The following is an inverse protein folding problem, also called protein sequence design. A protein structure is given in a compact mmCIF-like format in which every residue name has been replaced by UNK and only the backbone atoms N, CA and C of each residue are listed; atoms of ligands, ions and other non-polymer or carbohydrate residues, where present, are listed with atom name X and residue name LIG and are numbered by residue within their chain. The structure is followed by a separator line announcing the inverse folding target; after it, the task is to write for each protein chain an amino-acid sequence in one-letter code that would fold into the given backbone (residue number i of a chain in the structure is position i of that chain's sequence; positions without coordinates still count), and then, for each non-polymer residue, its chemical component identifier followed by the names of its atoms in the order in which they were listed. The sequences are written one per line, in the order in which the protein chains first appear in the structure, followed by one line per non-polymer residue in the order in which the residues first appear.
data_IF_243893562899
#
_entry.id   IF_243893562899
#
_cell.length_a   1.000
_cell.length_b   1.000
_cell.length_c   1.000
_cell.angle_alpha   90.00
_cell.angle_beta   90.00
_cell.angle_gamma   90.00
#
_symmetry.space_group_name_H-M   'P 1'
#
loop_
_entity.id
_entity.type
_entity.pdbx_description
1 polymer ?
#
# COMPACT_ATOMS: atom_id res chain seq x y z
N UNK A 1 29.07 12.67 55.05
CA UNK A 1 30.15 11.64 55.46
C UNK A 1 30.90 11.68 53.78
N UNK A 2 31.20 12.83 53.51
CA UNK A 2 33.05 12.61 53.41
C UNK A 2 33.91 11.41 52.81
N UNK A 3 34.22 11.37 51.50
CA UNK A 3 35.59 12.04 51.36
C UNK A 3 36.04 11.11 50.36
N UNK A 4 36.88 11.27 49.83
CA UNK A 4 37.69 12.65 49.01
C UNK A 4 38.49 11.93 47.93
N UNK A 5 38.66 12.12 46.32
CA UNK A 5 39.93 12.97 45.59
C UNK A 5 41.13 12.21 45.97
N UNK A 6 41.67 11.33 44.68
CA UNK A 6 42.99 11.68 44.31
C UNK A 6 43.78 11.94 43.16
N UNK A 7 44.49 12.81 42.96
CA UNK A 7 44.71 13.10 41.77
C UNK A 7 46.36 13.20 41.60
N UNK A 8 46.98 12.54 40.83
CA UNK A 8 48.27 12.34 40.57
C UNK A 8 48.44 12.77 39.18
N UNK A 9 49.30 14.09 39.38
CA UNK A 9 50.53 14.35 38.05
C UNK A 9 52.21 13.97 38.54
N UNK A 10 52.29 13.22 37.34
CA UNK A 10 53.61 13.39 37.16
C UNK A 10 54.26 14.09 35.84
N UNK A 11 55.07 15.04 36.07
CA UNK A 11 56.10 15.41 34.84
C UNK A 11 57.37 14.82 34.72
N UNK A 12 57.54 14.64 33.47
CA UNK A 12 59.20 14.13 33.50
C UNK A 12 59.62 14.70 31.81
N UNK A 13 60.46 16.36 32.02
CA UNK A 13 61.18 16.78 30.64
C UNK A 13 62.64 15.66 30.86
N UNK A 14 62.98 15.69 29.48
CA UNK A 14 64.37 15.17 29.18
C UNK A 14 65.16 15.39 27.81
N UNK A 15 65.76 16.21 27.59
CA UNK A 15 66.06 16.86 26.41
C UNK A 15 67.21 15.94 25.40
N UNK A 16 67.49 16.40 24.50
CA UNK A 16 68.25 16.79 23.40
C UNK A 16 69.14 15.17 22.51
N UNK A 17 69.50 14.94 21.73
CA UNK A 17 69.97 15.81 20.19
C UNK A 17 70.07 14.66 18.91
N UNK A 18 69.86 15.26 17.78
CA UNK A 18 71.52 14.85 16.59
C UNK A 18 70.70 13.81 15.87
N UNK A 19 70.10 13.84 14.86
CA UNK A 19 69.92 14.42 13.31
C UNK A 19 70.71 12.61 12.40
N UNK A 20 69.44 12.06 11.58
CA UNK A 20 69.74 11.82 10.00
C UNK A 20 68.91 11.13 9.45
N UNK A 21 68.56 11.73 8.59
CA UNK A 21 67.92 11.44 6.91
C UNK A 21 67.31 10.25 6.75
N UNK A 22 66.44 9.63 6.66
CA UNK A 22 66.19 8.76 5.41
C UNK A 22 64.42 8.92 4.98
N UNK A 23 64.13 9.29 3.92
CA UNK A 23 62.66 9.24 3.20
C UNK A 23 62.23 7.83 3.48
N UNK A 24 60.92 8.03 3.46
CA UNK A 24 59.91 7.24 3.05
C UNK A 24 58.40 7.79 3.13
N UNK A 25 57.74 7.77 2.29
CA UNK A 25 56.42 7.69 1.91
C UNK A 25 55.24 7.68 3.05
N UNK A 26 54.59 8.89 2.98
CA UNK A 26 53.70 9.59 2.67
C UNK A 26 52.28 8.44 2.28
N UNK A 27 51.85 7.86 3.17
CA UNK A 27 50.87 7.44 3.05
C UNK A 27 49.32 7.94 3.60
N UNK A 28 48.89 8.83 2.35
CA UNK A 28 47.63 9.66 2.49
C UNK A 28 46.51 8.71 2.86
N UNK A 29 46.37 8.22 4.39
CA UNK A 29 44.76 7.96 4.44
C UNK A 29 43.82 9.05 3.65
N UNK A 30 43.33 8.36 2.73
CA UNK A 30 42.12 9.30 2.15
C UNK A 30 40.94 8.92 2.88
N UNK A 31 40.40 9.29 3.57
CA UNK A 31 39.45 8.94 4.79
C UNK A 31 38.06 9.23 3.23
N UNK A 32 37.48 8.63 3.11
CA UNK A 32 36.33 8.11 2.18
C UNK A 32 35.29 9.22 3.09
N UNK A 33 35.49 10.66 2.51
CA UNK A 33 33.95 10.94 3.55
C UNK A 33 33.17 10.77 2.66
N UNK A 34 32.15 9.48 2.63
CA UNK A 34 31.14 9.34 2.12
C UNK A 34 30.21 10.03 2.16
N UNK A 35 30.05 11.32 2.14
CA UNK A 35 28.95 12.27 1.45
C UNK A 35 27.87 11.31 0.53
N UNK A 36 26.78 10.68 1.62
CA UNK A 36 26.04 10.30 1.03
C UNK A 36 25.49 11.54 0.16
N UNK A 37 24.81 11.59 -1.18
CA UNK A 37 24.42 12.27 -2.37
C UNK A 37 23.17 12.60 -1.89
N UNK A 38 23.37 14.34 -1.43
CA UNK A 38 21.74 14.24 -1.41
C UNK A 38 21.06 14.09 -2.29
N UNK A 39 20.17 13.15 -2.53
CA UNK A 39 18.91 13.07 -2.97
C UNK A 39 17.89 14.16 -3.95
N UNK A 40 17.52 13.78 -4.98
CA UNK A 40 17.16 15.22 -5.91
C UNK A 40 15.34 15.23 -5.43
N UNK A 41 15.38 13.92 -5.07
CA UNK A 41 13.78 13.79 -4.58
C UNK A 41 13.63 12.81 -3.44
N UNK A 42 12.48 13.25 -2.77
CA UNK A 42 11.98 12.43 -1.36
C UNK A 42 10.73 12.05 -1.70
N UNK A 43 10.39 10.94 -2.26
CA UNK A 43 8.80 10.95 -1.75
C UNK A 43 8.36 9.30 -1.41
N UNK A 44 7.19 9.88 -0.84
CA UNK A 44 6.54 8.69 0.02
C UNK A 44 5.77 7.93 -0.40
N UNK A 45 5.95 6.71 0.03
CA UNK A 45 5.01 5.71 -0.19
C UNK A 45 4.23 5.37 0.63
N UNK A 46 2.72 5.15 0.64
CA UNK A 46 1.91 4.87 1.43
C UNK A 46 1.32 3.48 0.75
N UNK A 47 1.17 2.30 1.49
CA UNK A 47 0.46 1.04 0.99
C UNK A 47 -0.38 0.81 2.17
N UNK A 48 -1.59 0.80 1.72
CA UNK A 48 -2.50 0.22 2.65
C UNK A 48 -2.62 -1.15 2.61
N UNK A 49 -2.35 -2.11 2.40
CA UNK A 49 -2.33 -3.85 2.79
C UNK A 49 -0.84 -4.38 1.98
N UNK A 50 -0.31 -5.43 2.49
CA UNK A 50 0.35 -6.38 1.86
C UNK A 50 0.04 -7.57 1.10
N UNK A 51 -0.06 -7.17 -0.06
CA UNK A 51 -0.50 -8.57 -1.05
C UNK A 51 -0.28 -8.27 -2.38
N UNK A 52 0.15 -9.31 -3.17
CA UNK A 52 0.65 -9.54 -4.14
C UNK A 52 0.08 -8.20 -5.68
N UNK A 53 -0.89 -7.99 -5.57
CA UNK A 53 -1.40 -7.07 -5.89
C UNK A 53 -1.23 -5.71 -5.94
N UNK A 54 -0.95 -5.18 -4.98
CA UNK A 54 -0.40 -3.72 -4.59
C UNK A 54 0.95 -3.31 -4.66
N UNK A 55 1.53 -5.25 -4.23
CA UNK A 55 3.03 -4.97 -4.28
C UNK A 55 3.74 -4.73 -5.44
N UNK A 56 2.83 -5.48 -6.35
CA UNK A 56 3.03 -5.21 -8.16
C UNK A 56 2.96 -3.93 -8.60
N UNK A 57 1.98 -3.24 -7.88
CA UNK A 57 1.60 -1.50 -8.03
C UNK A 57 3.10 -0.66 -7.42
N UNK A 58 3.23 -0.69 -6.58
CA UNK A 58 4.41 -0.56 -5.92
C UNK A 58 5.54 -0.61 -6.89
N UNK A 59 6.11 -2.02 -6.65
CA UNK A 59 7.07 -1.88 -7.86
C UNK A 59 6.66 -1.09 -9.36
N UNK A 60 5.85 -1.36 -10.51
CA UNK A 60 5.53 -0.91 -11.28
C UNK A 60 5.68 0.70 -11.21
N UNK A 61 5.42 1.09 -10.41
CA UNK A 61 5.73 2.68 -9.73
C UNK A 61 6.85 2.96 -9.97
N UNK A 62 7.84 2.26 -9.19
CA UNK A 62 9.40 2.55 -8.97
C UNK A 62 10.07 2.70 -10.59
N UNK A 63 9.31 1.25 -11.14
CA UNK A 63 10.33 1.18 -12.67
C UNK A 63 9.99 2.11 -13.96
N UNK A 64 9.04 3.05 -13.08
CA UNK A 64 8.54 3.83 -14.00
C UNK A 64 9.15 4.78 -13.97
N UNK A 65 9.27 5.34 -12.96
CA UNK A 65 10.07 6.42 -12.12
C UNK A 65 11.78 6.13 -12.71
N UNK A 66 11.86 5.04 -12.33
CA UNK A 66 13.61 4.38 -13.53
C UNK A 66 13.83 4.49 -14.28
N UNK A 67 12.46 4.62 -15.14
CA UNK A 67 12.43 4.57 -16.52
C UNK A 67 12.44 5.81 -17.25
N UNK A 68 12.26 6.97 -16.62
CA UNK A 68 11.99 8.64 -16.54
C UNK A 68 13.33 9.28 -15.67
N UNK A 69 14.56 7.81 -15.48
CA UNK A 69 15.50 8.86 -15.07
C UNK A 69 15.42 9.11 -13.69
N UNK A 70 14.60 8.64 -12.68
CA UNK A 70 14.55 9.39 -11.46
C UNK A 70 14.71 7.42 -10.68
N UNK A 71 15.62 7.21 -9.99
CA UNK A 71 16.00 5.62 -9.50
C UNK A 71 16.76 5.71 -8.13
N UNK A 72 16.09 5.36 -7.38
CA UNK A 72 16.35 4.75 -5.94
C UNK A 72 17.60 5.07 -5.55
N UNK A 73 17.85 5.63 -4.65
CA UNK A 73 20.00 5.76 -4.04
C UNK A 73 20.95 6.18 -5.29
N UNK A 74 20.36 7.01 -6.30
CA UNK A 74 20.96 7.85 -7.23
C UNK A 74 20.65 9.14 -7.19
N UNK A 75 19.30 9.44 -7.25
CA UNK A 75 18.62 10.90 -6.79
C UNK A 75 16.99 10.47 -6.67
N UNK A 76 16.53 10.04 -6.00
CA UNK A 76 15.71 9.34 -4.94
C UNK A 76 15.98 8.81 -3.78
N UNK A 77 15.31 9.73 -2.58
CA UNK A 77 15.15 8.71 -1.06
C UNK A 77 13.42 8.09 -1.71
N UNK A 78 13.28 6.81 -1.12
CA UNK A 78 11.80 6.52 -1.29
C UNK A 78 11.27 5.90 0.55
N UNK A 79 10.60 7.07 0.79
CA UNK A 79 10.21 6.34 2.46
C UNK A 79 8.96 5.79 1.92
N UNK A 80 8.91 3.74 2.61
CA UNK A 80 8.01 3.73 2.15
C UNK A 80 7.01 2.86 3.73
N UNK A 81 6.31 3.20 3.77
CA UNK A 81 5.26 2.79 5.06
C UNK A 81 3.59 1.77 4.58
N UNK A 82 3.76 0.90 5.06
CA UNK A 82 2.40 -0.04 4.99
C UNK A 82 1.69 0.20 6.47
N UNK A 83 -0.14 0.29 5.98
CA UNK A 83 -0.79 0.61 6.95
C UNK A 83 -1.64 -0.55 7.45
N UNK A 84 -1.07 -1.67 7.10
CA UNK A 84 -1.39 -3.10 7.36
C UNK A 84 -3.31 -3.12 7.49
N UNK A 85 -3.87 -2.47 6.79
CA UNK A 85 -5.10 -2.63 6.57
C UNK A 85 -5.53 -2.20 7.79
N UNK A 86 -5.32 -0.81 7.94
CA UNK A 86 -5.83 0.45 9.11
C UNK A 86 -5.57 1.48 8.72
N UNK A 87 -6.81 2.26 8.61
CA UNK A 87 -7.19 3.47 8.19
C UNK A 87 -6.41 5.03 8.80
N UNK A 88 -6.41 4.66 10.22
CA UNK A 88 -6.16 5.20 11.39
C UNK A 88 -4.32 5.42 11.05
N UNK A 89 -3.57 4.49 11.21
CA UNK A 89 -2.47 4.10 10.34
C UNK A 89 -2.17 4.73 9.23
N UNK A 90 -3.14 4.64 8.27
CA UNK A 90 -2.65 4.92 6.66
C UNK A 90 -2.96 6.78 6.85
N UNK A 91 -3.75 7.22 7.85
CA UNK A 91 -3.69 8.94 8.34
C UNK A 91 -1.90 8.98 8.90
N UNK A 92 -2.23 8.51 9.88
CA UNK A 92 -0.78 8.65 10.33
C UNK A 92 0.50 8.32 9.62
N UNK A 93 0.77 7.14 8.75
CA UNK A 93 1.86 7.88 7.55
C UNK A 93 1.07 9.10 6.35
N UNK A 94 0.07 9.41 5.97
CA UNK A 94 0.19 10.89 5.27
C UNK A 94 0.32 12.06 5.93
N UNK A 95 0.31 12.21 7.53
CA UNK A 95 0.68 12.85 8.13
C UNK A 95 2.17 13.03 8.47
N UNK A 96 2.91 11.92 8.59
CA UNK A 96 4.44 12.07 8.85
C UNK A 96 5.12 12.18 7.62
N UNK A 97 4.25 12.00 6.26
CA UNK A 97 4.85 12.31 5.02
C UNK A 97 5.12 14.14 4.87
N UNK A 98 3.64 14.10 4.77
CA UNK A 98 3.43 16.17 5.07
C UNK A 98 4.11 16.51 5.68
N UNK A 99 4.61 16.08 7.27
CA UNK A 99 5.67 16.61 8.28
C UNK A 99 6.97 16.74 7.97
N UNK A 100 7.23 15.71 7.18
CA UNK A 100 8.81 15.20 6.42
C UNK A 100 8.84 16.67 5.01
N UNK A 101 8.09 17.11 4.71
CA UNK A 101 7.54 17.64 3.29
C UNK A 101 8.55 16.74 1.94
N UNK A 102 7.54 15.64 1.97
CA UNK A 102 8.14 15.03 0.74
C UNK A 102 8.03 15.72 -0.53
N UNK A 103 8.69 15.28 -1.82
CA UNK A 103 8.24 16.06 -2.89
C UNK A 103 7.03 15.25 -3.55
N UNK A 104 6.50 14.14 -3.22
CA UNK A 104 5.53 13.48 -3.51
C UNK A 104 4.73 12.76 -2.65
N UNK A 105 3.67 12.29 -2.35
CA UNK A 105 2.93 10.83 -2.18
C UNK A 105 2.19 10.36 -2.85
N UNK A 106 2.89 8.81 -2.98
CA UNK A 106 2.50 8.03 -4.27
C UNK A 106 1.86 6.96 -2.92
N UNK A 107 0.39 7.39 -3.31
CA UNK A 107 -0.69 6.35 -2.56
C UNK A 107 -1.44 5.30 -3.02
N UNK A 108 -1.12 3.58 -2.73
CA UNK A 108 -1.76 2.44 -2.88
C UNK A 108 -2.81 2.11 -2.14
N UNK A 109 -4.39 1.74 -3.11
CA UNK A 109 -5.22 1.53 -2.87
C UNK A 109 -5.97 3.00 -2.54
N UNK A 110 -7.12 2.42 -2.50
CA UNK A 110 -8.42 3.75 -1.96
C UNK A 110 -8.34 4.34 -0.51
N UNK A 111 -8.19 3.48 0.22
CA UNK A 111 -8.30 3.92 1.97
C UNK A 111 -6.68 4.83 1.87
N UNK A 112 -5.72 4.34 1.33
CA UNK A 112 -4.10 5.42 1.42
C UNK A 112 -4.52 6.55 0.71
N UNK A 113 -4.86 6.74 -0.95
CA UNK A 113 -4.98 8.02 -1.32
C UNK A 113 -5.51 8.33 -0.74
N UNK A 114 -7.36 8.13 0.08
CA UNK A 114 -8.03 9.33 0.58
C UNK A 114 -7.41 9.63 1.67
N UNK A 115 -6.75 8.94 2.68
CA UNK A 115 -5.73 9.65 3.79
C UNK A 115 -4.63 10.79 3.26
N UNK A 116 -4.13 10.01 2.51
CA UNK A 116 -2.71 11.14 1.54
C UNK A 116 -3.61 12.55 1.27
N UNK A 117 -4.88 12.57 0.39
CA UNK A 117 -5.36 13.46 0.15
C UNK A 117 -5.72 14.27 0.91
N UNK A 118 -6.75 14.06 2.30
CA UNK A 118 -6.62 14.47 3.40
C UNK A 118 -6.00 15.51 4.24
N UNK A 119 -4.59 14.47 4.36
CA UNK A 119 -3.20 15.28 5.00
C UNK A 119 -2.82 16.30 3.94
N UNK A 120 -3.28 16.11 2.44
CA UNK A 120 -2.48 16.92 1.98
C UNK A 120 -3.05 18.57 1.49
N UNK A 121 -4.47 18.96 1.92
CA UNK A 121 -5.61 19.09 1.80
C UNK A 121 -4.83 21.11 1.61
N UNK A 122 -3.85 20.97 3.23
CA UNK A 122 -3.32 22.48 2.94
C UNK A 122 -1.98 22.43 3.03
N UNK A 123 -1.47 21.75 2.38
CA UNK A 123 -0.09 21.42 1.64
C UNK A 123 -0.05 21.67 0.17
N UNK A 124 1.38 21.66 -0.66
CA UNK A 124 1.15 21.85 -1.87
C UNK A 124 1.69 20.58 -2.22
N UNK A 125 2.28 19.61 -1.64
CA UNK A 125 2.73 18.16 -2.07
C UNK A 125 1.73 17.41 -2.88
N UNK A 126 2.00 17.28 -3.87
CA UNK A 126 0.84 16.55 -4.69
C UNK A 126 1.23 15.18 -4.34
N UNK A 127 -0.31 14.14 -4.88
CA UNK A 127 -0.66 12.82 -4.53
C UNK A 127 -1.23 12.43 -5.98
N UNK A 128 0.07 11.17 -6.12
CA UNK A 128 -0.17 10.34 -6.80
C UNK A 128 -0.83 8.74 -6.19
N UNK A 129 -2.09 8.33 -6.91
CA UNK A 129 -2.73 7.15 -6.49
C UNK A 129 -2.49 6.03 -7.33
N UNK A 130 -2.72 4.76 -7.26
CA UNK A 130 -2.82 3.57 -7.95
C UNK A 130 -3.35 2.88 -7.02
N UNK A 131 -4.13 1.68 -8.07
CA UNK A 131 -5.76 0.72 -7.56
C UNK A 131 -6.87 1.46 -6.80
N UNK A 132 -7.00 2.49 -7.27
CA UNK A 132 -8.10 3.17 -6.71
C UNK A 132 -9.47 2.87 -7.54
N UNK A 133 -10.35 2.22 -6.90
CA UNK A 133 -11.66 1.49 -7.88
C UNK A 133 -12.50 2.35 -8.33
N UNK A 134 -12.73 3.31 -7.74
CA UNK A 134 -13.75 4.85 -7.96
C UNK A 134 -13.06 5.73 -7.64
N UNK A 135 -12.51 6.58 -8.02
CA UNK A 135 -12.04 7.46 -7.60
C UNK A 135 -12.78 8.88 -7.23
N UNK A 136 -13.98 9.12 -8.32
CA UNK A 136 -15.42 9.78 -7.71
C UNK A 136 -15.89 9.32 -6.57
N UNK A 137 -16.24 8.02 -6.73
CA UNK A 137 -16.75 7.50 -5.03
C UNK A 137 -16.59 7.95 -3.78
N UNK A 138 -14.92 8.10 -3.99
CA UNK A 138 -13.36 8.00 -2.91
C UNK A 138 -13.33 9.68 -2.65
N UNK A 139 -13.94 10.78 -3.48
CA UNK A 139 -13.74 12.16 -3.89
C UNK A 139 -13.08 12.62 -4.26
N UNK A 140 -11.81 11.94 -5.01
CA UNK A 140 -10.57 11.97 -5.52
C UNK A 140 -10.78 12.61 -7.03
N UNK A 141 -12.18 12.57 -7.75
CA UNK A 141 -12.09 12.97 -8.49
C UNK A 141 -13.53 13.83 -8.71
N UNK A 142 -13.58 14.24 -9.89
CA UNK A 142 -15.10 15.40 -10.07
C UNK A 142 -16.54 14.40 -10.39
N UNK A 143 -17.13 14.67 -11.12
CA UNK A 143 -18.21 13.55 -11.89
C UNK A 143 -17.86 13.59 -13.08
N UNK A 144 -17.41 14.55 -13.97
CA UNK A 144 -16.56 14.38 -15.26
C UNK A 144 -14.77 13.19 -15.04
N UNK A 145 -14.41 13.10 -13.87
CA UNK A 145 -13.56 12.12 -13.68
C UNK A 145 -11.77 12.97 -13.61
N UNK A 146 -12.38 14.27 -13.57
CA UNK A 146 -10.87 15.18 -13.73
C UNK A 146 -10.67 15.04 -11.66
N UNK A 147 -9.28 15.50 -12.37
CA UNK A 147 -8.64 15.70 -10.58
C UNK A 147 -9.12 16.82 -9.60
N UNK A 148 -8.96 16.40 -8.39
CA UNK A 148 -9.72 17.30 -7.70
C UNK A 148 -8.52 18.02 -6.66
N UNK A 149 -7.84 19.40 -6.31
CA UNK A 149 -6.62 19.66 -5.87
C UNK A 149 -5.46 18.93 -6.53
N UNK A 150 -4.43 18.65 -5.30
CA UNK A 150 -3.38 18.37 -6.23
C UNK A 150 -3.01 16.84 -5.73
N UNK A 151 -4.29 16.40 -6.71
CA UNK A 151 -4.24 14.66 -6.26
C UNK A 151 -4.73 13.79 -8.03
N UNK A 152 -4.11 13.16 -8.92
CA UNK A 152 -4.71 12.54 -9.72
C UNK A 152 -3.83 10.86 -9.51
N UNK A 153 -4.33 10.73 -10.58
CA UNK A 153 -3.78 8.38 -10.41
C UNK A 153 -4.35 7.41 -11.86
N UNK A 154 -4.31 6.67 -11.30
CA UNK A 154 -4.99 5.19 -12.26
C UNK A 154 -6.01 4.81 -11.58
N UNK A 155 -7.51 4.70 -12.38
CA UNK A 155 -8.20 3.51 -11.67
C UNK A 155 -8.08 2.39 -11.87
N UNK A 156 -8.76 0.62 -10.64
CA UNK A 156 -8.38 -0.27 -11.03
C UNK A 156 -9.90 -0.57 -10.96
N UNK A 157 -10.92 0.13 -11.67
CA UNK A 157 -12.34 -0.53 -11.69
C UNK A 157 -12.90 -1.53 -12.34
N UNK A 158 -13.39 -2.19 -11.38
CA UNK A 158 -13.99 -3.77 -11.83
C UNK A 158 -15.15 -3.74 -12.88
N UNK A 159 -14.79 -4.99 -13.81
CA UNK A 159 -15.72 -5.05 -15.17
C UNK A 159 -17.14 -5.61 -14.41
N UNK A 160 -17.55 -5.04 -13.57
CA UNK A 160 -18.81 -5.86 -12.47
C UNK A 160 -19.60 -6.46 -13.79
N UNK A 161 -20.08 -5.44 -14.68
CA UNK A 161 -20.95 -6.35 -15.84
C UNK A 161 -20.56 -7.53 -16.55
N UNK A 162 -19.50 -7.85 -16.94
CA UNK A 162 -18.90 -8.72 -17.39
C UNK A 162 -18.10 -10.06 -16.07
N UNK A 163 -17.91 -9.44 -14.94
CA UNK A 163 -17.78 -10.87 -14.04
C UNK A 163 -19.23 -11.24 -13.89
N UNK A 164 -20.27 -10.60 -14.15
CA UNK A 164 -21.58 -11.30 -13.63
C UNK A 164 -22.06 -12.49 -15.07
N UNK A 165 -21.70 -11.74 -15.88
CA UNK A 165 -21.52 -12.52 -17.67
C UNK A 165 -20.93 -13.50 -17.14
N UNK A 166 -19.77 -13.64 -17.19
CA UNK A 166 -18.59 -15.14 -17.28
C UNK A 166 -19.54 -15.36 -16.16
N UNK A 167 -19.47 -15.69 -15.29
CA UNK A 167 -20.08 -16.59 -14.01
C UNK A 167 -21.52 -16.95 -14.39
N UNK A 168 -22.12 -16.20 -14.82
CA UNK A 168 -23.88 -16.93 -15.79
C UNK A 168 -23.57 -18.07 -16.57
N UNK A 169 -22.00 -17.57 -17.58
CA UNK A 169 -21.72 -18.59 -18.29
C UNK A 169 -21.35 -19.87 -17.91
N UNK A 170 -20.51 -19.71 -16.87
CA UNK A 170 -19.56 -20.53 -16.26
C UNK A 170 -20.76 -21.52 -14.78
N UNK A 171 -21.96 -21.07 -14.23
CA UNK A 171 -22.57 -21.21 -13.51
C UNK A 171 -23.84 -21.42 -13.69
N UNK A 172 -24.55 -21.51 -15.44
CA UNK A 172 -25.95 -21.18 -15.82
C UNK A 172 -26.81 -21.85 -14.55
N UNK A 173 -26.47 -22.61 -13.49
CA UNK A 173 -28.13 -22.85 -12.85
C UNK A 173 -27.67 -21.97 -11.69
N UNK A 174 -26.55 -21.44 -10.88
CA UNK A 174 -26.36 -20.59 -9.94
C UNK A 174 -27.56 -19.57 -9.63
N UNK A 175 -27.83 -19.08 -8.09
CA UNK A 175 -28.41 -18.29 -7.67
C UNK A 175 -28.29 -17.16 -6.96
N UNK A 176 -27.29 -17.64 -6.20
CA UNK A 176 -26.59 -16.45 -5.25
C UNK A 176 -25.16 -16.68 -5.30
N UNK A 177 -24.43 -15.28 -5.32
CA UNK A 177 -22.82 -14.93 -5.98
C UNK A 177 -22.74 -13.83 -4.15
N UNK A 178 -22.04 -14.67 -3.24
CA UNK A 178 -21.55 -14.18 -1.98
C UNK A 178 -20.54 -13.46 -2.62
N UNK A 179 -20.61 -11.69 -1.82
CA UNK A 179 -19.48 -11.11 -1.58
C UNK A 179 -19.14 -10.78 -0.29
N UNK A 180 -18.27 -10.99 0.12
CA UNK A 180 -17.27 -10.16 1.59
C UNK A 180 -16.78 -9.02 1.15
N UNK A 181 -17.19 -8.33 1.66
CA UNK A 181 -16.19 -6.90 2.22
C UNK A 181 -16.28 -6.08 3.00
N UNK A 182 -15.12 -5.16 3.49
CA UNK A 182 -15.17 -4.54 4.37
C UNK A 182 -15.36 -3.04 4.41
N UNK A 183 -16.35 -3.11 5.46
CA UNK A 183 -17.16 -1.75 5.73
C UNK A 183 -16.54 -0.60 5.74
N UNK A 184 -15.28 -0.20 5.93
CA UNK A 184 -14.66 1.02 5.66
C UNK A 184 -13.70 1.27 4.60
N UNK A 185 -13.88 0.09 3.48
CA UNK A 185 -12.96 0.67 2.21
C UNK A 185 -14.28 1.30 1.08
N UNK A 186 -14.12 2.31 1.02
CA UNK A 186 -14.97 2.83 -0.10
C UNK A 186 -15.02 1.78 -1.10
N UNK A 187 -13.94 1.59 -2.31
CA UNK A 187 -14.02 1.00 -3.52
C UNK A 187 -14.80 -0.41 -2.93
N UNK A 188 -15.35 -0.93 -2.10
CA UNK A 188 -15.71 -2.28 -2.05
C UNK A 188 -17.35 -1.44 -1.65
N UNK A 189 -17.72 -1.02 -0.88
CA UNK A 189 -18.95 -0.51 -0.59
C UNK A 189 -19.48 0.02 -2.01
N UNK A 190 -18.69 0.60 -2.77
CA UNK A 190 -19.16 1.27 -4.84
C UNK A 190 -19.49 0.24 -5.45
N UNK A 191 -18.51 -1.15 -5.38
CA UNK A 191 -18.41 -1.91 -6.29
C UNK A 191 -20.00 -3.08 -5.72
N UNK A 192 -20.03 -3.05 -4.59
CA UNK A 192 -21.23 -3.69 -4.00
C UNK A 192 -22.34 -3.31 -4.53
N UNK A 193 -22.59 -1.92 -4.40
CA UNK A 193 -23.78 -1.02 -4.94
C UNK A 193 -23.95 -1.54 -6.49
N UNK A 194 -22.81 -1.74 -7.22
CA UNK A 194 -22.60 -1.71 -8.91
C UNK A 194 -23.09 -3.61 -8.88
N UNK A 195 -22.45 -4.32 -8.30
CA UNK A 195 -23.24 -5.54 -8.35
C UNK A 195 -24.68 -5.77 -8.10
N UNK A 196 -25.09 -5.30 -7.00
CA UNK A 196 -26.49 -5.15 -6.14
C UNK A 196 -27.28 -4.87 -7.35
N UNK A 197 -27.33 -3.23 -8.11
CA UNK A 197 -28.02 -2.64 -9.29
C UNK A 197 -27.66 -3.67 -10.80
N UNK A 198 -27.11 -4.40 -11.28
CA UNK A 198 -26.83 -5.46 -12.13
C UNK A 198 -27.05 -6.74 -12.30
N UNK A 199 -26.95 -7.61 -10.67
CA UNK A 199 -27.08 -8.21 -10.47
C UNK A 199 -28.81 -9.28 -11.53
N UNK A 200 -29.71 -8.65 -10.99
CA UNK A 200 -30.84 -8.81 -11.47
C UNK A 200 -30.81 -9.04 -12.93
N UNK A 201 -30.24 -8.39 -14.29
CA UNK A 201 -30.18 -8.59 -15.27
C UNK A 201 -29.36 -9.75 -15.35
N UNK A 202 -28.90 -10.56 -14.57
CA UNK A 202 -28.29 -11.97 -14.53
C UNK A 202 -28.97 -12.81 -13.92
N UNK A 203 -30.28 -12.76 -13.42
CA UNK A 203 -31.31 -13.68 -12.45
C UNK A 203 -30.17 -14.15 -11.59
N UNK A 204 -29.37 -13.04 -11.06
CA UNK A 204 -28.17 -13.45 -9.37
C UNK A 204 -29.03 -12.55 -8.64
N UNK A 205 -29.08 -13.05 -6.95
CA UNK A 205 -29.51 -12.70 -5.68
C UNK A 205 -27.86 -12.24 -5.15
N UNK A 206 -27.24 -11.19 -4.79
CA UNK A 206 -26.43 -10.83 -4.05
C UNK A 206 -26.31 -11.04 -2.51
N UNK A 207 -25.59 -11.56 -2.45
CA UNK A 207 -25.51 -12.41 -0.87
C UNK A 207 -24.42 -11.38 -0.15
N UNK A 208 -24.29 -10.24 0.38
CA UNK A 208 -23.13 -10.07 0.72
C UNK A 208 -23.09 -10.09 2.82
N UNK A 209 -21.80 -9.78 2.85
CA UNK A 209 -21.13 -9.62 4.51
C UNK A 209 -20.33 -8.86 3.86
N UNK A 210 -20.21 -7.78 5.61
CA UNK A 210 -19.52 -7.06 5.55
C UNK A 210 -18.83 -7.25 6.82
N UNK A 211 -17.53 -7.35 6.84
CA UNK A 211 -16.29 -7.14 7.82
C UNK A 211 -15.39 -5.76 8.49
N UNK A 212 -14.83 -5.91 9.14
CA UNK A 212 -14.51 -4.75 10.21
C UNK A 212 -12.62 -4.68 10.01
N UNK A 213 -12.50 -6.32 10.03
CA UNK A 213 -10.90 -6.40 10.03
C UNK A 213 -10.52 -7.60 9.74
N UNK A 214 -9.19 -8.34 9.30
CA UNK A 214 -8.98 -9.58 9.03
C UNK A 214 -9.33 -10.48 9.67
N UNK A 215 -9.27 -10.15 11.43
CA UNK A 215 -9.67 -11.32 12.28
C UNK A 215 -11.46 -11.81 11.54
N UNK A 216 -12.22 -10.88 11.28
CA UNK A 216 -14.02 -11.24 10.83
C UNK A 216 -14.14 -12.57 9.90
N UNK A 217 -12.89 -12.23 9.03
CA UNK A 217 -12.92 -12.83 7.76
C UNK A 217 -13.15 -14.73 7.93
N UNK A 218 -12.72 -15.38 8.75
CA UNK A 218 -12.53 -16.63 8.80
C UNK A 218 -14.11 -17.04 9.28
N UNK A 219 -14.85 -16.25 10.14
CA UNK A 219 -16.48 -16.92 10.55
C UNK A 219 -16.94 -15.91 9.49
N UNK A 220 -16.73 -14.62 8.98
CA UNK A 220 -17.48 -13.70 7.90
C UNK A 220 -17.53 -15.39 6.77
N UNK A 221 -16.54 -15.45 6.05
CA UNK A 221 -16.47 -16.42 5.07
C UNK A 221 -17.34 -17.96 5.29
N UNK A 222 -17.13 -18.39 6.28
CA UNK A 222 -17.38 -19.88 6.36
C UNK A 222 -19.01 -19.49 6.68
N UNK A 223 -18.98 -18.80 7.58
CA UNK A 223 -21.20 -18.46 6.97
C UNK A 223 -21.59 -18.29 5.68
N UNK A 224 -20.68 -17.32 5.02
CA UNK A 224 -21.08 -17.21 3.61
C UNK A 224 -21.42 -17.64 2.28
N UNK A 225 -20.09 -18.70 2.55
CA UNK A 225 -20.00 -20.20 2.30
C UNK A 225 -20.91 -20.57 1.96
N UNK A 226 -22.06 -21.12 3.16
CA UNK A 226 -22.93 -22.17 3.58
C UNK A 226 -24.12 -21.49 2.70
N UNK A 227 -24.60 -20.10 2.57
CA UNK A 227 -25.64 -19.43 1.87
C UNK A 227 -25.41 -19.74 0.51
N UNK A 228 -24.56 -19.39 -0.08
CA UNK A 228 -24.48 -19.11 -1.74
C UNK A 228 -24.16 -19.99 -2.95
N UNK A 229 -23.62 -20.09 -4.19
CA UNK A 229 -23.72 -21.03 -4.94
C UNK A 229 -21.84 -20.47 -5.32
N UNK A 230 -21.56 -19.64 -5.21
CA UNK A 230 -19.97 -19.13 -6.11
C UNK A 230 -19.99 -17.70 -4.78
N UNK A 231 -18.73 -17.30 -4.38
CA UNK A 231 -18.13 -16.30 -3.96
C UNK A 231 -17.18 -15.48 -5.18
N UNK A 232 -17.84 -14.17 -5.37
CA UNK A 232 -17.31 -13.46 -5.77
C UNK A 232 -16.35 -12.68 -5.25
N UNK A 233 -14.69 -12.08 -5.42
CA UNK A 233 -14.08 -11.49 -4.36
C UNK A 233 -13.94 -10.08 -5.12
N UNK A 234 -13.64 -8.60 -4.35
CA UNK A 234 -13.78 -7.64 -5.21
C UNK A 234 -11.82 -7.76 -4.86
N UNK A 235 -11.90 -6.15 -5.14
CA UNK A 235 -10.24 -5.59 -5.18
C UNK A 235 -10.72 -4.72 -3.43
N UNK A 236 -10.90 -5.80 -2.71
CA UNK A 236 -11.12 -5.42 -1.50
C UNK A 236 -9.94 -5.90 -0.45
N UNK A 237 -8.90 -4.60 0.17
CA UNK A 237 -7.59 -5.17 0.33
C UNK A 237 -8.11 -6.25 1.51
N UNK A 238 -8.53 -5.76 2.69
CA UNK A 238 -8.47 -6.62 3.55
C UNK A 238 -9.00 -7.89 3.47
N UNK A 239 -10.00 -8.51 2.92
CA UNK A 239 -10.46 -9.71 2.35
C UNK A 239 -9.34 -10.27 1.22
N UNK A 240 -8.58 -9.34 0.90
CA UNK A 240 -7.33 -9.92 -0.01
C UNK A 240 -6.71 -10.55 0.33
N UNK A 241 -6.05 -9.72 1.66
CA UNK A 241 -4.57 -10.36 2.41
C UNK A 241 -5.06 -11.34 3.62
N UNK A 242 -6.39 -11.80 3.45
CA UNK A 242 -6.41 -13.35 3.66
C UNK A 242 -6.83 -14.34 2.85
N UNK A 243 -6.96 -13.82 1.72
CA UNK A 243 -7.80 -14.47 0.83
C UNK A 243 -7.94 -15.88 0.75
N UNK A 244 -6.63 -17.02 1.27
CA UNK A 244 -6.85 -18.26 1.59
C UNK A 244 -7.87 -18.57 2.53
N UNK A 245 -8.05 -17.73 3.44
CA UNK A 245 -9.10 -18.16 4.47
C UNK A 245 -10.31 -18.21 3.46
N UNK A 246 -10.58 -17.43 2.50
CA UNK A 246 -11.91 -17.35 1.91
C UNK A 246 -11.74 -18.55 0.86
N UNK A 247 -10.38 -18.79 0.38
CA UNK A 247 -10.82 -20.25 -0.66
C UNK A 247 -11.04 -21.52 0.65
N UNK A 248 -10.38 -21.47 1.31
CA UNK A 248 -10.91 -22.68 2.43
C UNK A 248 -12.09 -22.84 3.11
N UNK A 249 -12.73 -21.87 3.34
CA UNK A 249 -14.37 -21.82 3.39
C UNK A 249 -15.02 -22.23 2.35
N UNK A 250 -15.02 -21.83 1.11
CA UNK A 250 -15.19 -22.07 -0.04
C UNK A 250 -14.77 -23.87 -0.42
N UNK A 251 -13.81 -24.25 0.21
CA UNK A 251 -13.51 -25.29 -0.59
C UNK A 251 -14.71 -26.38 0.50
N UNK A 252 -14.53 -26.16 1.44
CA UNK A 252 -15.32 -26.79 2.97
C UNK A 252 -16.49 -27.20 2.06
N UNK A 253 -16.96 -26.29 1.43
CA UNK A 253 -18.37 -26.05 0.83
C UNK A 253 -19.05 -26.86 -0.47
N UNK A 254 -17.29 -26.67 -1.51
CA UNK A 254 -16.89 -27.37 -2.74
C UNK A 254 -18.14 -25.91 -3.69
N UNK A 255 -17.99 -24.70 -3.47
CA UNK A 255 -18.10 -23.59 -4.01
C UNK A 255 -17.17 -22.93 -4.98
N UNK A 256 -17.29 -22.54 -6.06
CA UNK A 256 -15.83 -21.91 -6.74
C UNK A 256 -15.94 -20.34 -5.83
N UNK A 257 -14.74 -19.85 -6.18
CA UNK A 257 -14.27 -18.65 -5.75
C UNK A 257 -14.08 -17.62 -7.16
N UNK A 258 -14.43 -16.75 -7.54
CA UNK A 258 -14.06 -15.81 -8.40
C UNK A 258 -13.11 -14.52 -8.29
N UNK A 259 -12.23 -14.75 -8.60
CA UNK A 259 -11.33 -13.85 -8.38
C UNK A 259 -11.02 -12.30 -9.38
N UNK A 260 -10.90 -11.35 -8.90
CA UNK A 260 -11.03 -10.25 -9.64
C UNK A 260 -10.16 -9.56 -10.25
N UNK A 261 -8.96 -9.39 -10.10
CA UNK A 261 -7.36 -9.90 -10.94
C UNK A 261 -6.45 -10.78 -10.75
N UNK A 262 -5.62 -10.46 -11.21
CA UNK A 262 -4.76 -11.74 -11.85
C UNK A 262 -3.75 -12.57 -10.96
N UNK A 263 -3.49 -11.76 -9.68
CA UNK A 263 -3.24 -12.32 -8.08
C UNK A 263 -3.89 -13.12 -7.40
N UNK A 264 -4.93 -12.72 -7.37
CA UNK A 264 -6.08 -13.42 -6.55
C UNK A 264 -6.50 -15.09 -7.60
N UNK A 265 -6.60 -14.82 -8.95
CA UNK A 265 -6.47 -16.29 -9.84
C UNK A 265 -5.14 -17.36 -9.62
N UNK A 266 -4.01 -16.74 -9.17
CA UNK A 266 -2.64 -17.67 -8.82
C UNK A 266 -2.93 -18.08 -7.27
N UNK A 267 -3.72 -17.63 -6.70
CA UNK A 267 -3.93 -17.70 -5.37
C UNK A 267 -3.98 -19.31 -5.17
#
# INVERSE_FOLDING_TARGET
MTTAMIMAMMTGCGSSDTAKDTQASTGSETSADSSAAESDYTIGISQFAEHGSLDNCREGFLEGLKSAGIEEGVNLTVEYQNSQADTGTASTIADNFVSKNVDLICAIATPSAMSAYNSCLDSEIPVVYTAVSDPVGAGLADEEGNSVGNITGTSDKLPVEEQLKMIRDLMPDAKKIGILYTTSEANSVSTIKEYKELAENYDFEIVDSGINTVADVEMAAKDLASKVDCISNLTDNTVVSALQTVIAAADEKNIPVFGSEIEQVKS
#
